data_IF_879184827852
#
_entry.id   IF_879184827852
#
_cell.length_a   1.000
_cell.length_b   1.000
_cell.length_c   1.000
_cell.angle_alpha   90.00
_cell.angle_beta   90.00
_cell.angle_gamma   90.00
#
_symmetry.space_group_name_H-M   'P 1'
#
loop_
_entity.id
_entity.type
_entity.pdbx_description
1 polymer ?
#
# COMPACT_ATOMS: atom_id res chain seq x y z
N UNK A 1 8.48 -28.70 -32.40
CA UNK A 1 7.17 -28.74 -31.28
C UNK A 1 7.56 -27.91 -29.78
N UNK A 2 6.97 -26.35 -29.78
CA UNK A 2 6.97 -25.85 -28.61
C UNK A 2 5.84 -26.02 -27.63
N UNK A 3 6.32 -27.22 -26.49
CA UNK A 3 5.60 -27.59 -25.61
C UNK A 3 5.19 -26.20 -24.92
N UNK A 4 3.91 -25.41 -25.12
CA UNK A 4 3.29 -24.90 -24.11
C UNK A 4 3.57 -24.87 -22.52
N UNK A 5 4.70 -24.10 -21.73
CA UNK A 5 4.96 -24.35 -20.43
C UNK A 5 3.80 -23.92 -20.09
N UNK A 6 3.02 -24.89 -19.05
CA UNK A 6 2.47 -24.48 -17.88
C UNK A 6 2.62 -23.52 -17.17
N UNK A 7 2.64 -22.46 -17.20
CA UNK A 7 2.39 -21.28 -16.00
C UNK A 7 1.70 -21.10 -15.30
N UNK A 8 1.40 -20.62 -13.86
CA UNK A 8 0.15 -19.98 -12.78
C UNK A 8 1.05 -18.76 -12.55
N UNK A 9 -0.05 -17.79 -12.21
CA UNK A 9 0.20 -16.74 -12.13
C UNK A 9 0.97 -16.92 -10.46
N UNK A 10 1.75 -15.92 -9.80
CA UNK A 10 2.12 -15.35 -8.43
C UNK A 10 0.63 -15.24 -7.48
N UNK A 11 0.98 -16.08 -6.43
CA UNK A 11 -0.16 -15.59 -5.97
C UNK A 11 0.18 -14.82 -4.36
N UNK A 12 0.17 -13.18 -4.08
CA UNK A 12 -0.08 -12.58 -3.49
C UNK A 12 -0.66 -12.71 -2.09
N UNK A 13 0.25 -12.75 -0.55
CA UNK A 13 -0.56 -12.99 0.59
C UNK A 13 -1.58 -12.07 0.85
N UNK A 14 -1.02 -10.79 0.51
CA UNK A 14 -1.90 -9.90 1.39
C UNK A 14 -1.79 -8.58 0.14
N UNK A 15 -2.78 -7.53 0.16
CA UNK A 15 -2.77 -6.23 -0.34
C UNK A 15 -2.19 -4.93 0.30
N UNK A 16 -1.79 -4.48 0.04
CA UNK A 16 -1.24 -3.33 0.64
C UNK A 16 -2.50 -2.59 1.43
N UNK A 17 -1.79 -1.77 2.67
CA UNK A 17 -2.68 -0.96 3.05
C UNK A 17 -2.84 0.46 2.13
N UNK A 18 -3.78 0.93 2.31
CA UNK A 18 -4.30 2.22 1.45
C UNK A 18 -3.90 3.08 2.14
N UNK A 19 -3.64 3.08 3.17
CA UNK A 19 -2.73 4.80 3.49
C UNK A 19 -1.42 3.94 4.39
N UNK A 20 -0.84 4.80 4.36
CA UNK A 20 0.65 5.31 4.97
C UNK A 20 0.97 6.18 5.62
N UNK A 21 1.63 6.63 7.03
CA UNK A 21 2.19 7.97 7.71
C UNK A 21 2.57 8.56 6.73
N UNK A 22 2.82 10.13 7.33
CA UNK A 22 3.61 10.79 6.66
C UNK A 22 5.02 10.86 7.71
N UNK A 23 5.83 10.95 6.79
CA UNK A 23 7.38 10.83 8.02
C UNK A 23 7.39 9.79 9.46
N UNK A 24 7.13 8.55 8.65
CA UNK A 24 7.02 7.71 9.53
C UNK A 24 7.52 6.06 8.92
N UNK A 25 7.88 5.23 9.40
CA UNK A 25 8.75 4.07 8.40
C UNK A 25 7.51 3.65 8.31
N UNK A 26 7.80 2.66 6.73
CA UNK A 26 6.81 2.15 6.44
C UNK A 26 7.20 0.78 5.74
N UNK A 27 6.38 -0.50 6.29
CA UNK A 27 7.18 -1.74 5.72
C UNK A 27 5.56 -2.43 5.45
N UNK A 28 6.18 -3.13 4.60
CA UNK A 28 4.92 -4.15 4.07
C UNK A 28 5.31 -5.30 3.36
N UNK A 29 5.11 -6.67 3.76
CA UNK A 29 5.45 -7.81 2.76
C UNK A 29 4.50 -7.95 1.73
N UNK A 30 5.35 -7.75 0.39
CA UNK A 30 4.48 -7.91 -0.55
C UNK A 30 4.56 -9.27 -1.34
N UNK A 31 5.37 -10.08 -0.42
CA UNK A 31 5.95 -11.53 -1.30
C UNK A 31 4.43 -11.92 -1.97
N UNK A 32 5.27 -12.76 -2.74
CA UNK A 32 4.18 -13.82 -3.67
C UNK A 32 4.48 -15.57 -3.69
N UNK A 33 3.60 -16.43 -3.76
CA UNK A 33 3.82 -17.63 -3.80
C UNK A 33 3.57 -18.09 -4.83
N UNK A 34 4.88 -18.76 -5.81
CA UNK A 34 4.40 -19.58 -7.13
C UNK A 34 4.43 -20.96 -7.17
N UNK A 35 2.97 -21.46 -7.45
CA UNK A 35 2.57 -22.85 -6.98
C UNK A 35 3.87 -23.82 -8.28
N UNK A 36 4.49 -22.86 -9.24
CA UNK A 36 4.97 -24.20 -10.04
C UNK A 36 6.35 -24.12 -9.21
N UNK A 37 6.64 -22.94 -8.50
CA UNK A 37 8.37 -23.36 -8.13
C UNK A 37 9.25 -22.63 -8.59
N UNK A 38 8.24 -21.61 -9.71
CA UNK A 38 9.08 -20.64 -10.28
C UNK A 38 9.69 -19.58 -9.43
N UNK A 39 11.37 -19.30 -9.63
CA UNK A 39 12.07 -17.79 -9.04
C UNK A 39 11.14 -16.28 -9.27
N UNK A 40 10.90 -15.78 -8.21
CA UNK A 40 10.18 -14.85 -8.23
C UNK A 40 11.36 -13.37 -8.18
N UNK A 41 11.10 -12.19 -9.03
CA UNK A 41 11.87 -11.52 -9.20
C UNK A 41 11.02 -10.03 -9.10
N UNK A 42 10.93 -8.79 -7.89
CA UNK A 42 10.55 -7.98 -7.74
C UNK A 42 11.12 -6.77 -8.13
N UNK A 43 10.23 -5.84 -8.84
CA UNK A 43 10.38 -4.73 -9.05
C UNK A 43 9.31 -3.56 -8.94
N UNK A 44 9.81 -2.10 -8.64
CA UNK A 44 8.76 -1.41 -9.02
C UNK A 44 8.59 -0.57 -10.60
N UNK A 45 7.36 -0.53 -10.89
CA UNK A 45 7.40 -0.19 -12.59
C UNK A 45 6.20 0.91 -12.37
N UNK A 46 6.22 0.92 -13.72
CA UNK A 46 5.62 2.38 -13.82
C UNK A 46 3.98 1.72 -14.24
N UNK A 47 2.84 2.03 -13.33
CA UNK A 47 1.52 1.80 -13.52
C UNK A 47 0.57 1.96 -14.62
N UNK A 48 -0.59 0.84 -15.02
CA UNK A 48 -1.45 1.25 -16.55
C UNK A 48 -1.94 2.51 -16.34
N UNK A 49 -1.71 3.20 -17.59
CA UNK A 49 -3.12 4.04 -17.43
C UNK A 49 -4.31 3.27 -18.26
N UNK A 50 -5.64 3.49 -16.56
CA UNK A 50 -6.92 3.05 -16.90
C UNK A 50 -7.61 3.37 -17.62
N UNK A 51 -7.52 4.85 -17.95
CA UNK A 51 -8.59 5.66 -19.15
C UNK A 51 -7.88 6.88 -19.19
N UNK A 52 -8.21 7.42 -20.43
CA UNK A 52 -7.97 8.88 -20.91
C UNK A 52 -9.16 9.93 -20.41
N UNK A 53 -8.80 10.70 -20.30
CA UNK A 53 -9.58 11.60 -20.08
C UNK A 53 -10.99 11.79 -20.96
N UNK A 54 -10.41 11.63 -22.70
CA UNK A 54 -11.50 12.02 -23.59
C UNK A 54 -12.26 10.42 -23.88
N UNK A 55 -11.95 9.67 -22.59
CA UNK A 55 -12.87 8.56 -22.87
C UNK A 55 -12.64 8.33 -21.61
N UNK A 56 -14.14 8.67 -20.82
CA UNK A 56 -13.75 8.74 -19.53
C UNK A 56 -14.93 7.34 -18.91
N UNK A 57 -15.69 7.00 -19.53
CA UNK A 57 -16.91 5.77 -19.53
C UNK A 57 -16.53 4.98 -20.83
N UNK A 58 -16.66 3.75 -20.33
CA UNK A 58 -16.37 2.84 -21.40
C UNK A 58 -15.36 1.45 -21.04
N UNK A 59 -15.34 0.50 -21.23
CA UNK A 59 -14.32 -0.24 -21.18
C UNK A 59 -12.84 -0.15 -21.37
N UNK A 60 -11.60 -0.42 -20.56
CA UNK A 60 -10.40 -0.39 -20.77
C UNK A 60 -10.02 -0.56 -22.02
N UNK A 61 -9.06 0.33 -22.67
CA UNK A 61 -8.75 0.10 -23.92
C UNK A 61 -8.02 -1.10 -24.38
N UNK A 62 -7.73 -1.77 -25.14
CA UNK A 62 -7.49 -2.97 -25.42
C UNK A 62 -5.80 -3.03 -25.12
N UNK A 63 -4.73 -3.86 -24.54
CA UNK A 63 -3.82 -4.02 -24.43
C UNK A 63 -2.87 -4.03 -25.59
N UNK A 64 -1.65 -3.72 -25.98
CA UNK A 64 -0.92 -3.12 -24.51
C UNK A 64 -1.46 -1.84 -24.08
N UNK A 65 -1.50 -1.96 -22.93
CA UNK A 65 -1.86 -0.62 -21.72
C UNK A 65 -0.87 0.29 -22.11
N UNK A 66 -1.43 1.40 -22.09
CA UNK A 66 -0.32 2.77 -21.83
C UNK A 66 0.25 3.09 -20.47
N UNK A 67 1.17 3.37 -20.09
CA UNK A 67 1.59 3.66 -18.53
C UNK A 67 1.40 4.74 -18.59
N UNK A 68 1.27 5.53 -17.53
CA UNK A 68 0.64 6.59 -16.47
C UNK A 68 2.29 7.41 -17.26
N UNK A 69 2.01 8.67 -16.69
CA UNK A 69 3.43 9.45 -17.00
C UNK A 69 3.46 10.29 -15.71
N UNK A 70 4.87 10.02 -15.17
CA UNK A 70 5.25 11.24 -13.42
C UNK A 70 4.89 12.49 -13.98
N UNK A 71 4.19 12.95 -12.89
CA UNK A 71 4.29 14.65 -12.83
C UNK A 71 5.60 14.89 -12.01
N UNK A 72 6.47 15.95 -12.52
CA UNK A 72 7.42 16.16 -11.59
C UNK A 72 7.21 16.84 -10.13
N UNK A 73 8.09 16.14 -9.20
CA UNK A 73 9.60 15.65 -8.97
C UNK A 73 9.47 14.53 -8.82
N UNK A 74 8.23 13.52 -9.19
CA UNK A 74 7.99 11.78 -8.72
C UNK A 74 9.03 11.55 -9.96
N UNK A 75 9.15 10.50 -9.68
CA UNK A 75 9.62 9.35 -10.54
C UNK A 75 9.59 7.87 -10.00
N UNK A 76 10.06 7.00 -10.77
CA UNK A 76 10.10 5.16 -10.28
C UNK A 76 11.04 5.42 -8.91
N UNK A 77 12.01 6.27 -8.68
CA UNK A 77 13.24 6.53 -7.94
C UNK A 77 13.09 7.31 -7.02
N UNK A 78 11.97 7.85 -7.62
CA UNK A 78 11.39 9.01 -6.32
C UNK A 78 9.94 9.65 -5.61
N UNK A 79 9.27 8.06 -5.61
CA UNK A 79 7.87 7.96 -5.40
C UNK A 79 7.65 7.71 -3.51
N UNK A 80 6.74 8.83 -3.50
CA UNK A 80 6.03 9.15 -2.02
C UNK A 80 7.12 9.77 -1.60
N UNK A 81 7.75 10.36 -2.05
CA UNK A 81 8.90 12.01 -1.76
C UNK A 81 8.92 13.35 -2.61
N UNK A 82 8.25 13.84 -2.32
CA UNK A 82 7.88 15.59 -3.24
C UNK A 82 10.01 15.49 -3.49
N UNK A 83 10.71 16.57 -3.18
CA UNK A 83 11.66 17.32 -3.19
C UNK A 83 12.59 16.90 -2.28
N UNK A 84 12.97 16.76 -1.22
CA UNK A 84 13.95 16.27 -0.03
C UNK A 84 13.52 15.80 0.83
N UNK A 85 14.27 14.52 1.35
CA UNK A 85 13.98 14.39 2.41
C UNK A 85 13.09 13.24 2.78
N UNK A 86 12.83 12.17 3.22
CA UNK A 86 12.35 11.16 3.21
C UNK A 86 13.32 9.59 2.77
N UNK A 87 13.06 8.68 2.77
CA UNK A 87 13.17 7.30 2.01
C UNK A 87 11.96 7.20 0.78
N UNK A 88 12.22 7.48 -0.14
CA UNK A 88 11.54 6.80 -1.43
C UNK A 88 10.60 5.31 -1.10
N UNK A 89 9.65 5.00 -1.96
CA UNK A 89 9.66 3.88 -2.10
C UNK A 89 10.77 3.19 -2.31
N UNK A 90 11.32 1.61 -1.67
CA UNK A 90 11.49 0.78 -2.22
C UNK A 90 11.35 -0.62 -2.38
N UNK A 91 11.40 -1.95 -2.69
CA UNK A 91 11.44 -2.69 -3.29
C UNK A 91 12.11 -4.07 -2.97
N UNK A 92 12.44 -5.03 -2.19
CA UNK A 92 13.52 -5.85 -2.04
C UNK A 92 13.09 -6.68 -3.32
N UNK A 93 13.73 -7.09 -3.56
CA UNK A 93 13.72 -7.58 -5.83
C UNK A 93 13.78 -9.07 -5.57
N UNK A 94 14.03 -9.73 -4.03
CA UNK A 94 13.94 -11.24 -3.82
C UNK A 94 12.53 -11.60 -2.49
N UNK A 95 12.79 -10.77 -2.05
CA UNK A 95 11.77 -10.47 -1.13
C UNK A 95 9.99 -10.23 -1.36
N UNK A 96 10.14 -9.08 -1.98
CA UNK A 96 9.13 -8.26 -2.37
C UNK A 96 8.70 -7.62 -1.18
N UNK A 97 9.81 -7.09 -0.34
CA UNK A 97 9.21 -6.23 0.62
C UNK A 97 9.62 -4.78 0.37
N UNK A 98 8.30 -4.38 0.42
CA UNK A 98 8.01 -2.66 0.46
C UNK A 98 8.61 -1.84 1.85
N UNK A 99 9.23 -0.66 1.48
CA UNK A 99 9.92 0.19 2.49
C UNK A 99 10.15 1.53 1.94
N UNK A 100 9.31 2.57 2.78
CA UNK A 100 9.52 3.81 2.64
C UNK A 100 9.55 4.65 3.87
N UNK A 101 9.78 5.79 3.83
CA UNK A 101 9.66 6.66 5.14
C UNK A 101 9.18 8.22 3.86
N UNK A 102 7.33 8.17 3.61
CA UNK A 102 7.18 9.58 2.70
C UNK A 102 6.90 10.45 3.39
N UNK A 103 7.62 11.38 2.64
CA UNK A 103 7.31 13.09 2.88
C UNK A 103 6.78 14.21 2.85
N UNK A 104 5.59 13.57 1.78
CA UNK A 104 4.47 14.18 1.36
C UNK A 104 3.30 13.09 1.46
N UNK A 105 1.94 14.49 1.46
CA UNK A 105 1.01 14.47 1.81
C UNK A 105 0.35 13.68 0.14
N UNK A 106 -0.20 13.03 0.11
CA UNK A 106 -1.60 13.25 -0.96
C UNK A 106 -1.43 11.58 -1.51
N UNK A 107 -2.18 11.38 -2.58
CA UNK A 107 -2.43 9.91 -3.17
C UNK A 107 -1.57 9.74 -4.55
N UNK A 108 -1.12 8.75 -3.95
CA UNK A 108 0.16 8.03 -5.33
C UNK A 108 -0.10 6.66 -5.43
N UNK A 109 -0.16 6.54 -7.00
CA UNK A 109 -0.38 5.67 -7.73
C UNK A 109 0.82 4.37 -7.95
N UNK A 110 0.99 3.24 -7.08
CA UNK A 110 2.10 2.69 -7.26
C UNK A 110 1.81 1.70 -8.03
N UNK A 111 3.05 0.66 -9.22
CA UNK A 111 3.15 -0.02 -9.68
C UNK A 111 3.92 -1.28 -9.18
N UNK A 112 4.05 -2.54 -9.17
CA UNK A 112 4.69 -3.26 -8.78
C UNK A 112 4.72 -4.47 -9.71
N UNK A 113 5.98 -4.69 -10.43
CA UNK A 113 5.98 -6.21 -11.40
C UNK A 113 6.56 -6.94 -10.69
N UNK A 114 5.81 -7.97 -10.61
CA UNK A 114 6.91 -9.88 -10.60
C UNK A 114 7.18 -10.30 -11.51
N UNK A 115 8.72 -10.72 -12.22
CA UNK A 115 8.91 -11.30 -13.00
C UNK A 115 9.25 -12.49 -12.33
N UNK A 116 8.80 -14.15 -13.29
CA UNK A 116 9.05 -14.99 -13.31
C UNK A 116 9.86 -16.22 -13.62
N UNK A 117 10.53 -16.74 -13.03
CA UNK A 117 12.30 -17.28 -13.93
C UNK A 117 11.68 -18.68 -13.47
N UNK A 118 12.07 -19.64 -14.49
CA UNK A 118 11.89 -21.00 -14.63
C UNK A 118 13.63 -21.72 -15.48
N UNK A 119 14.28 -22.36 -14.35
CA UNK A 119 15.42 -21.91 -14.83
C UNK A 119 16.26 -21.17 -15.65
N UNK A 120 16.32 -20.13 -15.07
CA UNK A 120 17.01 -18.72 -15.16
C UNK A 120 16.35 -18.13 -16.40
N UNK A 121 15.32 -18.43 -16.60
CA UNK A 121 14.75 -17.94 -18.14
C UNK A 121 13.57 -17.00 -17.66
N UNK A 122 13.01 -16.27 -18.12
CA UNK A 122 12.53 -15.46 -17.67
C UNK A 122 11.10 -16.55 -18.91
N UNK A 123 9.57 -16.52 -17.89
CA UNK A 123 9.00 -17.00 -18.72
C UNK A 123 7.03 -16.22 -18.54
N UNK A 124 7.70 -15.44 -17.60
CA UNK A 124 6.13 -14.76 -17.58
C UNK A 124 6.64 -13.28 -16.59
N UNK A 125 5.34 -12.22 -17.11
CA UNK A 125 5.16 -11.30 -16.08
C UNK A 125 4.04 -11.17 -15.39
N UNK A 126 3.59 -10.35 -14.01
CA UNK A 126 2.64 -9.93 -13.78
C UNK A 126 3.02 -8.49 -12.97
N UNK A 127 1.58 -7.49 -13.21
CA UNK A 127 1.41 -6.28 -12.92
C UNK A 127 0.69 -6.51 -11.93
N UNK A 128 0.69 -5.68 -10.49
CA UNK A 128 0.20 -5.17 -9.87
C UNK A 128 -0.08 -3.95 -9.14
N UNK A 129 -1.10 -2.67 -9.62
CA UNK A 129 -1.20 -1.60 -9.14
C UNK A 129 -2.12 -1.15 -8.23
N UNK A 130 -1.86 -0.29 -7.35
CA UNK A 130 -2.60 0.18 -6.23
C UNK A 130 -2.25 1.74 -5.85
N UNK A 131 -3.34 2.11 -5.13
CA UNK A 131 -3.11 3.45 -4.74
C UNK A 131 -3.10 3.65 -3.45
N UNK A 132 -2.43 4.48 -3.18
CA UNK A 132 -1.42 4.87 -1.88
C UNK A 132 -1.48 5.99 -1.13
N UNK A 133 -2.37 6.24 -0.03
CA UNK A 133 -2.74 7.68 0.01
C UNK A 133 -1.86 7.70 1.53
N UNK A 134 -0.70 9.05 1.61
CA UNK A 134 0.17 9.48 2.90
C UNK A 134 -0.76 10.41 3.66
N UNK A 135 -1.05 9.61 4.62
CA UNK A 135 -1.84 10.88 5.61
C UNK A 135 -1.02 11.13 6.22
N UNK A 136 -1.53 11.76 7.58
CA UNK A 136 -1.04 13.14 8.56
C UNK A 136 -1.26 11.97 9.82
N UNK A 137 -0.86 11.32 10.55
CA UNK A 137 -0.99 10.37 11.44
C UNK A 137 -0.61 10.83 12.99
N UNK A 138 -1.35 11.56 13.50
CA UNK A 138 -1.80 11.83 14.44
C UNK A 138 -1.94 11.44 15.78
N UNK A 139 -1.72 11.16 16.86
CA UNK A 139 -1.91 10.70 17.75
C UNK A 139 -3.58 10.57 17.78
N UNK A 140 -4.22 9.13 17.62
CA UNK A 140 -5.60 9.21 18.02
C UNK A 140 -5.83 9.09 19.55
N UNK A 141 -7.21 10.21 19.32
CA UNK A 141 -8.15 9.86 20.64
C UNK A 141 -8.40 9.07 20.97
N UNK A 142 -8.08 8.01 22.45
CA UNK A 142 -8.80 6.97 23.19
C UNK A 142 -9.72 7.09 23.67
N UNK A 143 -10.90 7.40 23.83
CA UNK A 143 -12.01 7.24 24.59
C UNK A 143 -12.19 5.73 25.52
N UNK A 144 -12.02 5.93 27.17
CA UNK A 144 -12.25 5.02 27.83
C UNK A 144 -12.19 5.83 29.14
N UNK A 145 -13.51 4.95 30.04
CA UNK A 145 -13.81 5.54 31.44
C UNK A 145 -13.49 4.67 32.29
N UNK A 146 -13.45 4.45 33.44
CA UNK A 146 -13.33 3.93 34.95
C UNK A 146 -14.55 4.19 35.78
N UNK A 147 -15.54 3.07 36.38
CA UNK A 147 -16.34 3.85 37.25
C UNK A 147 -16.17 3.36 38.34
N UNK A 148 -15.95 4.35 39.39
CA UNK A 148 -15.45 4.89 40.38
C UNK A 148 -16.37 4.35 41.78
N UNK A 149 -18.03 3.71 41.50
CA UNK A 149 -18.89 4.02 42.37
C UNK A 149 -19.00 1.96 42.26
N UNK A 150 -19.27 1.53 43.33
CA UNK A 150 -20.17 -0.31 43.33
C UNK A 150 -21.17 -0.29 42.45
N UNK A 151 -21.18 -1.52 41.95
CA UNK A 151 -22.13 -1.70 41.29
C UNK A 151 -24.08 -1.64 41.72
N UNK A 152 -23.34 -1.34 43.03
CA UNK A 152 -24.80 -1.59 43.78
C UNK A 152 -25.25 0.17 44.72
N UNK A 153 -24.46 1.13 44.39
CA UNK A 153 -24.62 1.92 44.86
C UNK A 153 -26.32 3.06 44.27
N UNK A 154 -26.46 2.64 43.98
CA UNK A 154 -28.21 3.06 43.45
C UNK A 154 -27.97 3.61 41.97
N UNK A 155 -29.51 5.15 41.65
CA UNK A 155 -29.00 5.92 40.75
C UNK A 155 -28.07 6.11 40.69
N UNK A 156 -26.96 6.52 41.57
CA UNK A 156 -25.79 7.29 41.40
C UNK A 156 -24.47 6.87 40.89
N UNK A 157 -24.07 7.48 39.91
CA UNK A 157 -23.41 6.59 39.33
C UNK A 157 -21.81 7.46 38.82
N UNK A 158 -20.88 7.08 39.47
CA UNK A 158 -19.62 8.48 38.89
C UNK A 158 -18.69 7.15 37.64
N UNK A 159 -18.34 8.01 37.22
CA UNK A 159 -17.64 7.62 36.38
C UNK A 159 -16.06 8.62 35.79
N UNK A 160 -14.73 7.97 35.72
CA UNK A 160 -13.56 8.76 35.73
C UNK A 160 -12.87 8.81 34.27
N UNK A 161 -12.97 9.88 33.90
CA UNK A 161 -12.32 10.05 32.37
C UNK A 161 -10.90 9.10 31.93
N UNK A 162 -10.97 8.32 31.24
CA UNK A 162 -9.42 7.55 31.51
C UNK A 162 -8.76 7.63 30.03
N UNK A 163 -9.78 8.46 29.54
CA UNK A 163 -9.39 8.37 27.68
C UNK A 163 -7.80 8.98 27.60
N UNK A 164 -7.34 9.17 26.26
CA UNK A 164 -5.75 9.83 26.18
C UNK A 164 -6.01 10.34 24.94
N UNK A 165 -4.61 11.47 24.65
CA UNK A 165 -4.98 12.01 23.68
C UNK A 165 -6.40 12.86 23.00
N UNK A 166 -7.46 13.15 24.00
CA UNK A 166 -8.10 14.43 23.68
C UNK A 166 -7.73 15.64 24.26
N UNK A 167 -8.81 16.70 23.41
CA UNK A 167 -8.64 17.83 24.02
C UNK A 167 -9.98 18.21 24.71
N UNK A 168 -11.01 17.78 24.82
CA UNK A 168 -12.18 17.64 25.05
C UNK A 168 -12.80 16.15 25.10
N UNK A 169 -14.19 16.09 26.05
CA UNK A 169 -14.48 15.22 25.93
C UNK A 169 -15.97 15.17 26.05
N UNK A 170 -17.27 14.73 25.85
CA UNK A 170 -18.28 14.46 25.70
C UNK A 170 -19.14 13.16 26.19
N UNK A 171 -20.26 13.14 27.26
CA UNK A 171 -20.96 12.01 27.75
C UNK A 171 -22.18 11.88 27.13
N UNK A 172 -22.91 11.15 26.53
CA UNK A 172 -24.12 11.04 26.12
C UNK A 172 -25.08 9.74 26.65
#
# INVERSE_FOLDING_TARGET
SDMQVCNSNPVFGAFPPIYACVNKNFEFDHSAIDIDGDSLVYSLCKPNLGKTRLKPQGYPDNPPFDSITWRSPYSLDDLLNGNSGGVPLRIDSRTGKLTAVPNTLGQFLVGICVSEYRNGKLISFTKRDFEMNIVPCGIRPFASFERTTDKCSGLNQSFKNTSTNGTSFEWY
#
